data_IF_291918333089
#
_entry.id   IF_291918333089
#
_cell.length_a   1.000
_cell.length_b   1.000
_cell.length_c   1.000
_cell.angle_alpha   90.00
_cell.angle_beta   90.00
_cell.angle_gamma   90.00
#
_symmetry.space_group_name_H-M   'P 1'
#
loop_
_entity.id
_entity.type
_entity.pdbx_description
1 polymer ?
#
# COMPACT_ATOMS: atom_id res chain seq x y z
N UNK A 1 3.25 -20.89 4.98
CA UNK A 1 3.65 -20.02 3.83
C UNK A 1 2.92 -18.85 3.85
N UNK A 2 1.61 -19.19 3.85
CA UNK A 2 0.66 -18.18 3.76
C UNK A 2 0.48 -16.75 4.71
N UNK A 3 1.59 -17.01 5.87
CA UNK A 3 2.00 -15.88 7.10
C UNK A 3 3.38 -14.88 6.45
N UNK A 4 4.20 -15.66 5.73
CA UNK A 4 5.35 -15.37 5.37
C UNK A 4 4.62 -14.42 3.96
N UNK A 5 3.80 -14.76 2.79
CA UNK A 5 2.57 -14.07 1.84
C UNK A 5 2.29 -12.61 2.87
N UNK A 6 1.25 -13.00 3.59
CA UNK A 6 1.00 -11.75 4.39
C UNK A 6 1.93 -10.86 4.98
N UNK A 7 3.11 -10.85 5.46
CA UNK A 7 3.95 -10.26 5.75
C UNK A 7 4.59 -9.37 4.97
N UNK A 8 5.20 -10.52 3.86
CA UNK A 8 6.07 -9.82 2.62
C UNK A 8 4.93 -8.53 1.81
N UNK A 9 3.49 -8.83 1.47
CA UNK A 9 2.38 -8.02 1.00
C UNK A 9 2.30 -6.64 2.43
N UNK A 10 2.35 -6.68 3.25
CA UNK A 10 2.44 -5.33 4.14
C UNK A 10 3.67 -5.01 4.23
N UNK A 11 4.69 -5.20 3.72
CA UNK A 11 6.26 -4.66 3.58
C UNK A 11 6.15 -4.06 2.63
N UNK A 12 5.35 -4.70 1.32
CA UNK A 12 5.42 -4.13 0.25
C UNK A 12 4.71 -2.61 0.37
N UNK A 13 3.00 -2.63 1.02
CA UNK A 13 2.62 -1.76 0.80
C UNK A 13 2.92 -0.42 1.90
N UNK A 14 3.97 -0.66 2.86
CA UNK A 14 3.95 0.05 3.85
C UNK A 14 5.44 1.13 3.21
N UNK A 15 6.17 0.43 2.23
CA UNK A 15 7.65 0.67 1.47
C UNK A 15 7.20 1.69 0.72
N UNK A 16 6.11 0.95 -0.31
CA UNK A 16 5.72 1.28 -1.34
C UNK A 16 5.09 2.74 -1.42
N UNK A 17 4.09 3.13 -0.01
CA UNK A 17 3.20 4.44 -0.04
C UNK A 17 3.90 5.48 0.09
N UNK A 18 4.69 5.86 0.87
CA UNK A 18 6.09 6.72 0.54
C UNK A 18 6.71 7.06 -0.25
N UNK A 19 6.76 6.09 -0.98
CA UNK A 19 7.73 6.45 -2.64
C UNK A 19 6.24 6.86 -3.31
N UNK A 20 5.46 6.56 -3.16
CA UNK A 20 3.77 6.53 -4.58
C UNK A 20 3.77 8.00 -3.53
N UNK A 21 3.47 8.56 -2.60
CA UNK A 21 3.61 10.07 -1.65
C UNK A 21 4.20 10.69 -2.34
N UNK A 22 5.69 10.46 -2.38
CA UNK A 22 6.74 11.62 -2.88
C UNK A 22 6.65 11.49 -4.32
N UNK A 23 6.54 11.02 -5.22
CA UNK A 23 5.69 10.58 -6.64
C UNK A 23 5.28 11.84 -6.95
N UNK A 24 3.73 11.86 -6.41
CA UNK A 24 2.46 12.35 -6.48
C UNK A 24 2.94 13.70 -6.10
N UNK A 25 3.78 13.84 -5.23
CA UNK A 25 4.15 15.29 -4.73
C UNK A 25 5.32 16.17 -5.91
N UNK A 26 5.87 15.22 -6.07
CA UNK A 26 7.09 15.91 -7.19
C UNK A 26 6.48 16.15 -8.61
N UNK A 27 5.38 15.46 -8.96
CA UNK A 27 4.71 15.46 -10.32
C UNK A 27 3.67 16.16 -10.74
N UNK A 28 3.38 16.83 -9.68
CA UNK A 28 2.10 17.53 -9.10
C UNK A 28 0.97 16.74 -9.28
N UNK A 29 0.66 15.94 -9.12
CA UNK A 29 -0.74 14.66 -9.40
C UNK A 29 -1.85 15.56 -8.72
N UNK A 30 -2.71 15.30 -9.52
CA UNK A 30 -4.51 15.97 -9.49
C UNK A 30 -4.61 15.34 -7.68
N UNK A 31 -5.35 16.41 -6.96
CA UNK A 31 -5.69 16.37 -5.40
C UNK A 31 -6.37 14.81 -5.65
N UNK A 32 -7.13 14.51 -6.02
CA UNK A 32 -7.93 13.24 -6.31
C UNK A 32 -7.48 11.83 -6.62
N UNK A 33 -6.07 11.77 -7.21
CA UNK A 33 -5.49 10.73 -6.87
C UNK A 33 -4.67 10.08 -6.32
N UNK A 34 -4.43 11.35 -5.41
CA UNK A 34 -3.78 10.86 -3.72
C UNK A 34 -4.18 9.88 -2.96
N UNK A 35 -5.71 10.01 -3.02
CA UNK A 35 -6.76 9.64 -1.66
C UNK A 35 -6.85 7.88 -2.21
N UNK A 36 -6.75 8.56 -3.94
CA UNK A 36 -7.39 6.38 -4.41
C UNK A 36 -6.19 5.92 -3.99
N UNK A 37 -5.15 6.27 -4.47
CA UNK A 37 -3.85 5.55 -4.14
C UNK A 37 -3.34 5.18 -2.93
N UNK A 38 -4.12 6.01 -2.26
CA UNK A 38 -3.77 5.74 -0.79
C UNK A 38 -4.82 4.55 -0.13
N UNK A 39 -5.95 4.40 -0.85
CA UNK A 39 -7.51 3.62 -0.26
C UNK A 39 -6.66 2.15 -0.87
N UNK A 40 -5.97 2.28 -2.34
CA UNK A 40 -5.74 1.00 -2.77
C UNK A 40 -4.40 0.61 -1.78
N UNK A 41 -3.78 1.20 -1.09
CA UNK A 41 -2.95 0.72 -0.26
C UNK A 41 -3.49 0.13 0.88
N UNK A 42 -4.30 0.99 1.33
CA UNK A 42 -4.97 0.45 2.33
C UNK A 42 -5.60 -0.99 2.28
N UNK A 43 -6.26 -1.25 1.35
CA UNK A 43 -6.47 -2.68 0.76
C UNK A 43 -5.54 -3.41 0.42
N UNK A 44 -4.30 -3.27 -0.02
CA UNK A 44 -3.56 -4.53 -0.25
C UNK A 44 -2.99 -4.84 1.23
N UNK A 45 -2.51 -3.83 2.06
CA UNK A 45 -2.37 -4.00 3.36
C UNK A 45 -3.50 -4.52 4.19
N UNK A 46 -4.54 -4.35 4.27
CA UNK A 46 -5.56 -5.57 4.40
C UNK A 46 -5.90 -7.02 4.40
N UNK A 47 -5.73 -7.15 2.63
CA UNK A 47 -5.47 -8.55 2.55
C UNK A 47 -4.51 -8.98 2.74
N UNK A 48 -3.14 -8.16 2.78
CA UNK A 48 -1.85 -8.92 3.68
C UNK A 48 -2.39 -9.36 5.38
N UNK A 49 -3.02 -8.57 5.69
CA UNK A 49 -3.31 -8.87 7.56
C UNK A 49 -4.16 -10.63 7.27
N UNK A 50 -4.92 -10.48 6.36
CA UNK A 50 -6.07 -11.30 6.54
C UNK A 50 -5.08 -12.93 5.57
N UNK A 51 -4.37 -12.70 4.72
CA UNK A 51 -3.30 -13.29 4.59
C UNK A 51 -2.65 -13.97 5.55
N UNK A 52 -2.49 -13.28 6.69
CA UNK A 52 -1.21 -13.07 7.93
C UNK A 52 -1.81 -14.04 8.81
N UNK A 53 -3.02 -13.50 9.00
CA UNK A 53 -4.23 -14.42 10.28
C UNK A 53 -5.11 -15.78 9.72
N UNK A 54 -4.66 -16.00 8.18
CA UNK A 54 -5.71 -17.25 8.03
C UNK A 54 -4.12 -18.31 7.96
#
# INVERSE_FOLDING_TARGET
MRQHLGILLQVVALAWLPLLIIYQLNFGFQLLVMPTCTLIAIVVFWIGTRLRES
#
